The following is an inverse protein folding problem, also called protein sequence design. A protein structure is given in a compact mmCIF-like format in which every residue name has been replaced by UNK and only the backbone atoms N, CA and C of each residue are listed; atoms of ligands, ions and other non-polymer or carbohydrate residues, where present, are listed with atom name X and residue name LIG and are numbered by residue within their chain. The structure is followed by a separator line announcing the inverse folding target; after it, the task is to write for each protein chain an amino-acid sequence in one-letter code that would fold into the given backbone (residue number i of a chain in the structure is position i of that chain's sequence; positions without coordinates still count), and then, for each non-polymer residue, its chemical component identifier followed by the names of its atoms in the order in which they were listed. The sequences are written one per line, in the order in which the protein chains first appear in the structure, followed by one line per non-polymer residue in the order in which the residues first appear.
data_IF_592685093410
#
_entry.id   IF_592685093410
#
_cell.length_a   1.000
_cell.length_b   1.000
_cell.length_c   1.000
_cell.angle_alpha   90.00
_cell.angle_beta   90.00
_cell.angle_gamma   90.00
#
_symmetry.space_group_name_H-M   'P 1'
#
loop_
_entity.id
_entity.type
_entity.pdbx_description
1 polymer ?
#
# COMPACT_ATOMS: atom_id res chain seq x y z
N UNK A 1 3.61 -64.72 -8.40
CA UNK A 1 3.95 -63.37 -8.69
C UNK A 1 3.32 -62.98 -9.32
N UNK A 2 3.15 -61.66 -8.37
CA UNK A 2 2.40 -60.47 -9.26
C UNK A 2 2.93 -59.34 -9.01
N UNK A 3 3.45 -58.69 -9.91
CA UNK A 3 4.15 -57.58 -9.50
C UNK A 3 3.16 -56.10 -9.42
N UNK A 4 3.35 -55.50 -8.62
CA UNK A 4 2.03 -54.16 -8.33
C UNK A 4 3.50 -52.88 -8.14
N UNK A 5 3.25 -52.29 -9.75
CA UNK A 5 4.49 -50.92 -9.24
C UNK A 5 4.17 -49.90 -8.69
N UNK A 6 4.79 -49.45 -7.64
CA UNK A 6 4.32 -48.36 -6.66
C UNK A 6 4.86 -47.21 -7.88
N UNK A 7 4.05 -46.40 -8.07
CA UNK A 7 3.70 -45.26 -8.71
C UNK A 7 4.59 -44.25 -7.89
N UNK A 8 5.36 -43.56 -8.02
CA UNK A 8 6.24 -42.33 -7.70
C UNK A 8 5.48 -40.96 -8.06
N UNK A 9 4.97 -40.51 -7.13
CA UNK A 9 4.07 -39.42 -6.84
C UNK A 9 5.37 -37.97 -7.13
N UNK A 10 5.31 -37.96 -8.22
CA UNK A 10 6.31 -36.38 -8.02
C UNK A 10 5.85 -35.32 -7.95
N UNK A 11 5.84 -34.86 -6.69
CA UNK A 11 5.38 -33.40 -5.72
C UNK A 11 6.15 -32.41 -6.96
N UNK A 12 5.66 -32.12 -8.14
CA UNK A 12 6.35 -31.09 -8.96
C UNK A 12 5.62 -29.88 -8.32
N UNK A 13 6.28 -29.34 -7.53
CA UNK A 13 6.07 -27.96 -7.28
C UNK A 13 6.12 -26.73 -8.21
N UNK A 14 4.97 -26.34 -8.50
CA UNK A 14 4.76 -25.59 -10.00
C UNK A 14 5.08 -24.08 -9.33
N UNK A 15 6.02 -23.48 -8.92
CA UNK A 15 6.58 -22.23 -9.11
C UNK A 15 6.14 -21.57 -10.20
N UNK A 16 5.08 -21.04 -9.37
CA UNK A 16 3.88 -20.23 -10.12
C UNK A 16 4.63 -18.49 -10.16
N UNK A 17 5.31 -18.08 -10.79
CA UNK A 17 5.84 -16.35 -10.69
C UNK A 17 4.88 -15.77 -10.19
N UNK A 18 5.51 -15.80 -8.57
CA UNK A 18 4.66 -15.07 -7.62
C UNK A 18 4.83 -13.63 -8.17
N UNK A 19 3.69 -12.72 -8.03
CA UNK A 19 4.03 -11.17 -8.71
C UNK A 19 4.25 -9.87 -7.68
N UNK A 20 5.19 -10.12 -6.84
CA UNK A 20 4.61 -8.88 -5.90
C UNK A 20 6.01 -8.78 -5.79
N UNK A 21 6.69 -7.24 -5.40
CA UNK A 21 7.82 -6.38 -5.22
C UNK A 21 7.59 -5.27 -4.91
N UNK A 22 8.22 -3.83 -3.77
CA UNK A 22 7.77 -2.50 -3.90
C UNK A 22 8.93 -1.51 -3.76
N UNK A 23 8.02 -0.52 -4.70
CA UNK A 23 9.13 1.15 -4.08
C UNK A 23 8.23 1.22 -2.70
N UNK A 24 7.83 0.54 -1.65
CA UNK A 24 7.53 0.22 -0.72
C UNK A 24 8.55 0.41 0.83
N UNK A 25 8.31 0.24 1.71
CA UNK A 25 9.36 -0.17 3.18
C UNK A 25 10.70 -0.67 2.82
N UNK A 26 10.51 -1.63 1.34
CA UNK A 26 12.18 -2.31 1.49
C UNK A 26 12.58 -0.69 0.62
N UNK A 27 11.96 0.09 0.23
CA UNK A 27 12.77 1.13 -0.61
C UNK A 27 12.76 2.03 0.12
N UNK A 28 11.77 2.49 0.13
CA UNK A 28 11.87 4.32 1.35
C UNK A 28 12.62 4.33 2.57
N UNK A 29 12.31 2.98 3.51
CA UNK A 29 13.13 2.65 4.34
C UNK A 29 14.60 1.98 4.40
N UNK A 30 14.24 0.65 3.95
CA UNK A 30 15.44 -0.63 3.78
C UNK A 30 16.90 0.32 3.24
N UNK A 31 16.67 0.00 1.35
CA UNK A 31 17.54 0.75 0.58
C UNK A 31 17.74 2.27 1.18
N UNK A 32 17.14 3.42 1.57
CA UNK A 32 17.43 4.57 2.07
C UNK A 32 18.47 4.40 3.08
N UNK A 33 18.27 3.90 4.17
CA UNK A 33 19.33 3.45 5.14
C UNK A 33 19.91 3.25 4.95
N UNK A 34 20.12 1.57 3.76
CA UNK A 34 21.77 1.40 3.60
C UNK A 34 22.36 1.90 2.73
N UNK A 35 21.70 2.93 2.10
CA UNK A 35 22.03 4.09 1.16
C UNK A 35 23.01 4.91 1.35
N UNK A 36 22.22 5.39 2.42
CA UNK A 36 22.57 6.61 3.42
C UNK A 36 23.89 6.36 4.74
N UNK A 37 23.69 4.96 4.65
CA UNK A 37 25.14 4.27 5.52
C UNK A 37 26.45 4.32 4.52
N UNK A 38 26.14 3.69 3.26
CA UNK A 38 27.07 3.67 2.22
C UNK A 38 27.60 5.48 1.90
N UNK A 39 26.85 6.43 1.59
CA UNK A 39 27.11 7.54 1.62
C UNK A 39 27.65 8.38 3.41
N UNK A 40 28.15 7.64 3.95
CA UNK A 40 28.97 7.96 5.30
C UNK A 40 28.23 8.49 6.03
N UNK A 41 26.71 8.56 6.17
CA UNK A 41 26.56 9.03 7.58
C UNK A 41 26.26 8.30 8.82
N UNK A 42 26.06 8.65 9.55
CA UNK A 42 26.25 7.96 11.02
C UNK A 42 24.86 6.98 11.27
N UNK A 43 25.07 6.29 11.75
CA UNK A 43 23.70 4.90 12.34
C UNK A 43 22.09 6.19 12.62
N UNK A 44 22.25 7.00 13.49
CA UNK A 44 20.93 7.63 13.77
C UNK A 44 20.58 8.67 12.61
N UNK A 45 21.96 9.61 11.60
CA UNK A 45 20.89 10.10 11.01
C UNK A 45 20.60 9.20 9.47
N UNK A 46 21.34 8.44 9.16
CA UNK A 46 20.99 7.61 8.21
C UNK A 46 19.72 6.66 8.34
N UNK A 47 19.18 6.03 10.08
CA UNK A 47 17.69 6.32 10.14
C UNK A 47 16.80 7.53 10.59
N UNK A 48 17.26 8.49 10.74
CA UNK A 48 16.32 9.86 10.75
C UNK A 48 16.13 10.11 9.24
N UNK A 49 16.94 9.66 7.79
CA UNK A 49 16.36 9.94 6.92
C UNK A 49 15.40 8.86 6.18
N UNK A 50 15.93 7.38 6.78
CA UNK A 50 14.97 6.08 5.78
C UNK A 50 13.57 6.15 6.76
N UNK A 51 13.55 7.16 8.35
CA UNK A 51 12.32 6.95 8.49
C UNK A 51 11.20 8.39 8.21
N UNK A 52 12.31 9.21 7.97
CA UNK A 52 10.75 10.51 7.26
C UNK A 52 10.79 10.04 6.12
N UNK A 53 11.51 9.77 5.26
CA UNK A 53 11.31 9.30 3.80
C UNK A 53 10.02 8.08 3.98
N UNK A 54 10.22 7.01 4.51
CA UNK A 54 9.33 5.81 4.83
C UNK A 54 7.73 6.06 5.23
N UNK A 55 8.08 7.68 6.18
CA UNK A 55 6.58 8.09 6.72
C UNK A 55 5.47 8.53 5.89
N UNK A 56 6.10 9.15 4.68
CA UNK A 56 5.46 9.44 3.71
C UNK A 56 3.87 8.72 3.25
N UNK A 57 4.36 7.04 3.14
CA UNK A 57 3.66 6.13 2.47
C UNK A 57 2.53 5.88 4.02
N UNK A 58 2.97 5.46 5.27
CA UNK A 58 2.17 4.24 6.00
C UNK A 58 2.68 5.18 7.45
N UNK A 59 3.57 6.12 7.89
CA UNK A 59 3.88 6.01 9.23
C UNK A 59 3.45 7.24 10.06
N UNK A 60 2.66 8.11 9.44
CA UNK A 60 1.69 9.28 9.91
C UNK A 60 -0.01 9.47 9.39
N UNK A 61 -0.67 9.41 10.44
CA UNK A 61 -1.96 9.31 9.49
C UNK A 61 -1.92 10.91 8.51
N UNK A 62 -1.47 11.97 8.77
CA UNK A 62 -1.25 12.83 7.41
C UNK A 62 -1.13 13.11 6.31
N UNK A 63 -0.60 11.52 5.99
CA UNK A 63 0.02 10.96 4.65
C UNK A 63 -0.73 9.80 4.04
N UNK A 64 -1.50 9.59 4.99
CA UNK A 64 -2.49 8.40 4.54
C UNK A 64 -3.71 8.45 4.02
N UNK A 65 -3.52 9.11 2.59
CA UNK A 65 -4.47 9.54 1.81
C UNK A 65 -4.71 8.36 1.03
N UNK A 66 -5.94 8.59 0.27
CA UNK A 66 -6.42 7.46 -0.55
C UNK A 66 -6.79 7.82 -2.17
N UNK A 67 -6.64 7.60 -3.69
CA UNK A 67 -7.05 7.65 -4.68
C UNK A 67 -8.22 7.67 -4.83
N UNK A 68 -9.29 6.58 -4.16
CA UNK A 68 -10.44 6.21 -3.87
C UNK A 68 -10.92 6.95 -2.98
N UNK A 69 -10.51 8.20 -2.46
CA UNK A 69 -11.43 8.98 -1.48
C UNK A 69 -10.75 10.25 -2.06
N UNK A 70 -9.94 10.70 -2.28
CA UNK A 70 -9.77 12.37 -2.68
C UNK A 70 -9.52 12.71 -4.39
N UNK A 71 -9.88 12.06 -5.11
CA UNK A 71 -10.27 11.92 -6.17
C UNK A 71 -11.84 11.37 -6.49
N UNK A 72 -12.11 10.53 -6.08
CA UNK A 72 -13.35 10.35 -6.39
C UNK A 72 -15.06 9.98 -5.07
N UNK A 73 -14.71 10.21 -3.88
CA UNK A 73 -15.74 10.25 -2.74
C UNK A 73 -15.65 11.22 -2.14
N UNK A 74 -14.47 12.18 -1.76
CA UNK A 74 -14.28 13.53 -1.10
C UNK A 74 -14.14 14.66 -2.56
N UNK A 75 -13.47 14.07 -3.78
CA UNK A 75 -12.85 15.14 -4.83
C UNK A 75 -11.89 16.40 -3.52
N UNK A 76 -10.96 16.43 -3.42
CA UNK A 76 -10.62 16.72 -2.10
C UNK A 76 -8.98 17.26 -3.02
N UNK A 77 -9.30 18.39 -3.36
CA UNK A 77 -8.10 18.87 -3.88
C UNK A 77 -6.54 19.14 -3.40
N UNK A 78 -6.62 19.91 -2.00
CA UNK A 78 -5.33 19.72 -1.46
C UNK A 78 -4.79 18.23 -1.62
N UNK A 79 -5.63 17.03 -0.50
CA UNK A 79 -5.20 15.94 -0.46
C UNK A 79 -4.76 14.81 -1.86
N UNK A 80 -5.39 15.60 -3.36
CA UNK A 80 -4.46 15.32 -4.34
C UNK A 80 -3.13 16.27 -4.85
N UNK A 81 -3.23 17.32 -4.26
CA UNK A 81 -1.93 18.32 -4.54
C UNK A 81 -0.66 17.37 -3.76
N UNK A 82 -0.95 16.78 -2.65
CA UNK A 82 -0.18 16.32 -1.74
C UNK A 82 0.26 15.00 -2.23
N UNK A 83 -0.62 14.35 -2.93
CA UNK A 83 -0.30 12.74 -3.43
C UNK A 83 0.35 13.17 -4.56
N UNK A 84 0.20 13.91 -5.53
CA UNK A 84 0.55 14.17 -6.61
C UNK A 84 2.50 14.73 -6.40
N UNK A 85 2.43 15.94 -5.64
CA UNK A 85 3.81 15.82 -4.86
C UNK A 85 4.78 14.67 -4.47
N UNK A 86 4.45 14.25 -3.69
CA UNK A 86 4.84 12.19 -3.02
C UNK A 86 5.28 11.71 -3.96
N UNK A 87 4.14 11.46 -4.80
CA UNK A 87 4.50 9.96 -5.51
C UNK A 87 3.75 10.19 -6.88
N UNK A 88 3.29 11.26 -7.45
CA UNK A 88 3.27 11.33 -9.07
C UNK A 88 4.20 12.61 -9.06
N UNK A 89 5.24 13.09 -9.33
CA UNK A 89 5.95 14.43 -8.93
C UNK A 89 6.29 15.02 -10.62
N UNK A 90 4.96 15.20 -11.32
CA UNK A 90 4.94 15.69 -12.22
C UNK A 90 5.04 17.34 -12.89
N UNK A 91 5.29 18.08 -13.79
CA UNK A 91 5.30 19.40 -13.95
C UNK A 91 4.27 20.25 -13.60
N UNK A 92 2.84 19.42 -14.37
CA UNK A 92 1.51 20.07 -14.39
C UNK A 92 0.95 19.48 -13.29
N UNK A 93 0.57 20.08 -12.01
CA UNK A 93 0.14 20.35 -10.68
C UNK A 93 -1.77 20.00 -10.99
N UNK A 94 -2.25 19.10 -10.24
CA UNK A 94 -3.90 19.17 -10.27
C UNK A 94 -4.36 20.56 -10.15
N UNK A 95 -5.57 20.25 -10.14
CA UNK A 95 -6.79 19.99 -11.26
C UNK A 95 -5.71 19.98 -12.17
N UNK A 96 -5.85 18.88 -13.24
CA UNK A 96 -5.23 18.56 -15.09
C UNK A 96 -6.19 17.30 -15.16
N UNK A 97 -5.61 17.58 -16.74
CA UNK A 97 -5.35 16.34 -17.71
C UNK A 97 -4.70 15.60 -17.25
N UNK A 98 -4.91 13.68 -16.73
CA UNK A 98 -3.65 12.91 -16.84
C UNK A 98 -2.71 12.93 -17.59
N UNK A 99 -2.51 13.17 -18.90
CA UNK A 99 -1.62 13.16 -20.14
C UNK A 99 -0.58 14.53 -19.99
N UNK A 100 -1.13 15.59 -18.70
CA UNK A 100 -0.16 16.86 -18.39
C UNK A 100 0.57 16.25 -17.14
N UNK A 101 0.02 15.48 -16.49
CA UNK A 101 0.47 15.33 -15.46
C UNK A 101 1.63 14.11 -15.27
N UNK A 102 2.49 14.00 -16.38
CA UNK A 102 3.66 13.01 -16.93
C UNK A 102 4.85 12.88 -15.58
N UNK A 103 4.64 11.81 -15.35
CA UNK A 103 6.32 11.60 -14.54
C UNK A 103 7.31 11.25 -14.64
N UNK A 104 8.20 12.13 -14.99
CA UNK A 104 9.85 12.09 -15.67
C UNK A 104 10.74 11.33 -14.51
N UNK A 105 11.05 10.50 -14.38
CA UNK A 105 12.33 9.78 -13.13
C UNK A 105 13.45 10.51 -13.21
N UNK A 106 13.37 11.41 -12.09
CA UNK A 106 14.99 12.33 -11.39
C UNK A 106 14.11 13.76 -12.55
N UNK A 107 13.35 14.05 -12.65
CA UNK A 107 12.81 15.31 -13.37
C UNK A 107 12.99 16.63 -12.73
N UNK A 108 12.52 17.40 -13.07
CA UNK A 108 12.63 19.04 -12.35
C UNK A 108 11.65 19.06 -11.42
N UNK A 109 10.54 18.56 -11.27
CA UNK A 109 9.34 18.35 -10.71
C UNK A 109 9.77 17.45 -9.01
N UNK A 110 10.43 16.55 -9.63
CA UNK A 110 11.33 15.84 -8.14
C UNK A 110 12.18 16.33 -7.24
N UNK A 111 13.10 16.81 -8.09
CA UNK A 111 14.13 17.51 -8.00
C UNK A 111 14.25 18.44 -6.69
N UNK A 112 13.10 19.66 -7.39
CA UNK A 112 12.58 20.85 -6.44
C UNK A 112 12.76 21.08 -5.04
N UNK A 113 11.98 19.70 -4.46
CA UNK A 113 12.25 19.24 -3.58
C UNK A 113 13.41 18.69 -2.92
N UNK A 114 14.10 18.21 -3.35
CA UNK A 114 15.58 18.21 -2.86
C UNK A 114 16.61 19.12 -3.07
N UNK A 115 16.23 19.93 -3.86
CA UNK A 115 17.71 21.07 -3.52
C UNK A 115 16.32 22.19 -2.63
N UNK A 116 15.33 22.28 -2.59
CA UNK A 116 15.14 23.19 -1.33
C UNK A 116 15.44 22.77 0.16
N UNK A 117 15.67 20.86 0.49
CA UNK A 117 15.85 20.44 1.18
C UNK A 117 17.23 20.98 1.73
N UNK A 118 18.00 20.87 0.91
CA UNK A 118 19.65 20.93 0.52
C UNK A 118 19.93 22.33 0.85
N UNK A 119 19.64 23.38 0.01
CA UNK A 119 19.49 24.25 0.63
C UNK A 119 19.46 25.52 2.20
N UNK A 120 18.08 24.76 2.65
CA UNK A 120 17.82 24.56 4.32
C UNK A 120 18.87 23.90 5.17
N UNK A 121 19.12 22.35 4.73
CA UNK A 121 19.97 22.16 5.29
C UNK A 121 21.87 22.80 5.44
N UNK A 122 21.64 24.23 4.61
CA UNK A 122 22.83 24.57 4.54
C UNK A 122 23.30 25.49 6.05
N UNK A 123 24.14 25.74 5.93
CA UNK A 123 24.60 27.27 7.09
C UNK A 123 24.55 26.59 8.67
N UNK A 124 24.91 25.62 8.59
CA UNK A 124 24.82 24.79 10.10
C UNK A 124 23.81 24.20 10.62
N UNK A 125 22.46 24.07 9.39
CA UNK A 125 21.54 23.66 9.96
C UNK A 125 21.16 21.74 9.82
N UNK A 126 22.31 21.44 8.76
CA UNK A 126 22.58 19.92 8.82
C UNK A 126 21.49 18.72 9.44
N UNK A 127 22.29 18.84 10.86
CA UNK A 127 21.70 18.16 11.95
C UNK A 127 20.20 18.25 12.02
N UNK A 128 19.32 19.20 11.85
CA UNK A 128 17.59 19.13 12.13
C UNK A 128 17.16 19.12 10.63
N UNK A 129 18.01 19.16 9.63
CA UNK A 129 17.08 18.71 8.36
C UNK A 129 17.47 17.72 8.24
N UNK A 130 17.37 16.69 8.34
CA UNK A 130 17.79 14.79 7.81
C UNK A 130 16.11 14.62 7.24
N UNK A 131 15.08 15.21 8.41
CA UNK A 131 13.33 14.80 8.10
C UNK A 131 12.86 15.32 6.78
N UNK A 132 13.32 16.51 6.60
CA UNK A 132 13.18 17.34 5.36
C UNK A 132 14.01 16.52 3.90
N UNK A 133 15.11 16.43 4.32
CA UNK A 133 15.92 15.70 3.51
C UNK A 133 15.37 14.31 3.08
N UNK A 134 14.69 13.29 3.91
CA UNK A 134 14.43 12.10 4.00
C UNK A 134 12.73 12.36 2.98
N UNK A 135 11.92 13.20 3.81
CA UNK A 135 10.67 13.43 2.85
C UNK A 135 11.11 13.66 1.41
N UNK A 136 11.94 14.78 1.11
CA UNK A 136 12.04 14.79 -0.53
C UNK A 136 12.62 13.66 -1.15
N UNK A 137 12.93 12.82 -0.64
CA UNK A 137 13.53 11.91 -0.97
C UNK A 137 12.16 10.68 -1.56
N UNK A 138 11.77 10.52 -1.13
CA UNK A 138 10.42 10.11 -0.83
C UNK A 138 9.81 9.65 -2.50
N UNK A 139 9.38 10.82 -2.93
CA UNK A 139 9.30 11.88 -4.48
C UNK A 139 9.96 11.91 -5.17
N UNK A 140 11.25 11.78 -4.95
CA UNK A 140 12.71 11.80 -5.83
C UNK A 140 12.28 10.24 -6.33
N UNK A 141 12.11 9.34 -5.21
CA UNK A 141 11.90 7.98 -5.79
C UNK A 141 11.19 7.23 -6.17
N UNK A 142 9.52 7.67 -6.11
CA UNK A 142 8.42 7.65 -6.12
C UNK A 142 8.50 7.79 -8.36
N UNK A 143 9.47 8.91 -8.22
CA UNK A 143 9.47 9.28 -9.59
C UNK A 143 9.82 8.25 -11.09
N UNK A 144 10.72 7.26 -10.19
CA UNK A 144 10.75 6.28 -10.84
C UNK A 144 9.83 4.85 -10.77
N UNK A 145 9.08 4.70 -9.68
CA UNK A 145 7.72 3.83 -9.38
C UNK A 145 6.65 3.89 -10.64
N UNK A 146 6.54 5.14 -10.56
CA UNK A 146 5.45 6.45 -10.90
C UNK A 146 5.58 6.89 -12.06
N UNK A 147 6.55 6.50 -13.02
CA UNK A 147 7.01 7.11 -14.66
C UNK A 147 6.08 6.80 -15.45
N UNK A 148 6.03 8.03 -16.51
CA UNK A 148 4.33 8.31 -17.41
C UNK A 148 3.29 8.80 -16.93
N UNK A 149 2.65 8.34 -17.91
CA UNK A 149 1.27 8.75 -17.81
C UNK A 149 0.30 8.35 -16.39
N UNK A 150 0.11 9.03 -15.18
CA UNK A 150 -0.83 8.29 -14.45
C UNK A 150 -2.46 8.15 -14.80
N UNK A 151 -2.93 6.74 -14.21
CA UNK A 151 -4.41 6.12 -15.06
C UNK A 151 -5.36 6.85 -13.45
N UNK A 152 -6.39 6.71 -14.65
CA UNK A 152 -7.64 6.95 -13.74
C UNK A 152 -8.94 5.84 -13.36
N UNK A 153 -8.85 5.10 -12.07
CA UNK A 153 -9.65 4.29 -11.67
C UNK A 153 -11.18 4.48 -12.53
N UNK A 154 -11.29 3.33 -12.75
CA UNK A 154 -12.95 3.67 -13.13
C UNK A 154 -13.58 2.51 -12.35
N UNK A 155 -14.41 2.96 -11.48
CA UNK A 155 -15.54 2.35 -10.44
C UNK A 155 -16.91 2.62 -11.23
N UNK A 156 -16.98 3.30 -11.89
CA UNK A 156 -18.66 3.78 -12.59
C UNK A 156 -19.65 2.51 -12.19
N UNK A 157 -19.40 1.62 -12.43
CA UNK A 157 -19.88 0.39 -12.58
C UNK A 157 -20.59 0.13 -10.96
N UNK A 158 -19.83 0.75 -10.07
CA UNK A 158 -20.21 0.40 -8.46
C UNK A 158 -20.76 1.84 -7.74
N UNK A 159 -20.94 2.66 -8.86
CA UNK A 159 -21.85 3.76 -8.49
C UNK A 159 -20.60 5.04 -7.96
N UNK A 160 -19.31 5.11 -8.14
CA UNK A 160 -17.97 5.51 -8.00
C UNK A 160 -17.87 6.44 -9.03
N UNK A 161 -17.83 7.60 -9.17
CA UNK A 161 -17.16 8.92 -10.31
C UNK A 161 -16.19 9.14 -9.90
N UNK A 162 -15.24 8.79 -10.20
CA UNK A 162 -13.49 9.81 -10.33
C UNK A 162 -13.28 10.90 -11.45
N UNK A 163 -12.84 12.12 -10.34
CA UNK A 163 -12.94 13.46 -11.10
C UNK A 163 -11.43 13.00 -11.34
N UNK A 164 -11.42 12.94 -13.09
CA UNK A 164 -10.15 12.51 -14.01
C UNK A 164 -9.16 14.13 -13.77
N UNK A 165 -9.34 14.89 -13.40
CA UNK A 165 -8.38 16.21 -13.03
C UNK A 165 -7.74 15.83 -11.88
N UNK A 166 -8.43 15.15 -10.99
CA UNK A 166 -7.52 15.14 -9.37
C UNK A 166 -6.91 13.66 -9.11
N UNK A 167 -7.59 12.56 -10.00
CA UNK A 167 -7.25 11.18 -9.99
C UNK A 167 -5.97 10.90 -9.99
N UNK A 168 -4.73 10.21 -9.64
CA UNK A 168 -3.86 9.28 -10.00
C UNK A 168 -3.64 8.19 -9.58
N UNK A 169 -3.20 6.94 -10.40
CA UNK A 169 -3.14 5.72 -10.04
C UNK A 169 -2.16 5.09 -11.07
N UNK A 170 -1.48 3.83 -10.94
CA UNK A 170 -0.90 3.20 -11.44
C UNK A 170 -0.52 3.34 -13.11
N UNK A 171 0.56 3.96 -13.26
CA UNK A 171 1.05 4.73 -14.81
C UNK A 171 0.01 3.04 -15.78
N UNK A 172 0.14 4.14 -17.26
CA UNK A 172 -0.99 3.58 -17.68
C UNK A 172 -0.13 2.47 -18.55
N UNK A 173 0.79 2.20 -18.07
CA UNK A 173 1.98 1.32 -19.42
C UNK A 173 1.54 0.34 -18.10
N UNK A 174 0.92 0.18 -17.01
CA UNK A 174 0.82 -0.92 -16.22
C UNK A 174 -1.14 -1.70 -16.43
N UNK A 175 -0.93 -3.34 -16.08
CA UNK A 175 -2.34 -3.96 -15.94
C UNK A 175 -3.81 -3.37 -16.23
N UNK A 176 -3.45 -2.62 -14.50
CA UNK A 176 -4.59 -1.91 -13.96
C UNK A 176 -4.30 -1.01 -13.35
N UNK A 177 -5.13 0.59 -12.67
CA UNK A 177 -4.85 1.06 -11.62
C UNK A 177 -4.25 0.75 -10.84
N UNK A 178 -5.43 -0.17 -10.00
CA UNK A 178 -5.23 -0.56 -8.90
C UNK A 178 -3.60 -1.39 -8.58
N UNK A 179 -2.73 -1.80 -9.45
CA UNK A 179 -2.10 -2.80 -9.61
C UNK A 179 -0.78 -1.82 -8.92
N UNK A 180 0.10 -2.90 -8.14
CA UNK A 180 1.17 -3.06 -7.80
C UNK A 180 2.63 -2.93 -8.63
N UNK A 181 2.09 -3.14 -9.58
CA UNK A 181 3.40 -3.56 -10.95
C UNK A 181 4.16 -2.76 -10.96
N UNK A 182 4.33 -1.61 -11.04
CA UNK A 182 4.90 -0.48 -11.03
C UNK A 182 6.17 -0.46 -9.68
N UNK A 183 6.03 -1.12 -8.23
CA UNK A 183 6.32 -1.31 -7.02
C UNK A 183 7.35 -2.35 -7.22
N UNK A 184 7.02 -3.42 -8.55
CA UNK A 184 8.36 -4.47 -8.37
C UNK A 184 9.25 -4.17 -8.58
N UNK A 185 10.02 -4.29 -7.87
CA UNK A 185 11.68 -3.91 -7.90
C UNK A 185 12.64 -4.82 -8.95
N UNK A 186 11.92 -6.11 -8.93
CA UNK A 186 12.59 -7.03 -10.13
C UNK A 186 12.31 -6.66 -11.58
N UNK A 187 10.94 -6.19 -11.79
CA UNK A 187 10.35 -5.53 -12.89
C UNK A 187 10.94 -4.82 -13.51
N UNK A 188 11.15 -3.99 -12.99
CA UNK A 188 12.01 -3.06 -13.08
C UNK A 188 13.38 -2.64 -12.19
N UNK A 189 14.39 -3.35 -13.19
CA UNK A 189 15.64 -3.51 -12.40
C UNK A 189 16.21 -2.22 -12.64
N UNK A 190 16.61 -2.19 -14.04
CA UNK A 190 17.15 -0.59 -14.48
C UNK A 190 16.47 0.81 -13.95
N UNK A 191 15.78 0.44 -13.55
CA UNK A 191 15.09 1.83 -12.95
C UNK A 191 15.31 1.78 -11.38
N UNK A 192 15.23 0.87 -10.62
CA UNK A 192 15.47 0.60 -9.55
C UNK A 192 16.85 1.16 -9.01
N UNK A 193 18.34 0.63 -10.43
CA UNK A 193 19.05 0.85 -10.09
C UNK A 193 19.52 1.84 -10.42
N UNK A 194 19.25 2.61 -11.03
CA UNK A 194 19.04 4.21 -11.65
C UNK A 194 18.69 4.95 -10.49
N UNK A 195 17.36 4.87 -9.82
CA UNK A 195 16.96 5.83 -8.49
C UNK A 195 17.96 5.51 -7.54
N UNK A 196 18.21 4.24 -7.40
CA UNK A 196 19.63 3.98 -5.97
C UNK A 196 20.62 4.96 -6.36
N UNK A 197 21.30 5.04 -7.66
CA UNK A 197 22.05 5.60 -7.97
C UNK A 197 21.84 7.20 -7.93
N UNK A 198 20.70 7.63 -8.34
CA UNK A 198 19.79 9.04 -8.37
C UNK A 198 20.42 9.31 -6.71
N UNK A 199 19.44 8.78 -6.01
CA UNK A 199 19.02 9.07 -4.56
C UNK A 199 20.61 9.16 -3.76
N UNK A 200 21.38 8.16 -4.15
CA UNK A 200 22.70 7.98 -3.35
C UNK A 200 23.84 9.27 -4.03
N UNK A 201 23.54 9.79 -5.12
CA UNK A 201 24.35 11.33 -5.44
C UNK A 201 23.73 12.58 -4.60
N UNK A 202 22.09 12.42 -4.25
CA UNK A 202 21.72 13.47 -3.96
C UNK A 202 22.27 12.63 -1.94
N UNK A 203 22.26 12.02 -1.93
CA UNK A 203 22.96 11.62 -0.22
C UNK A 203 24.43 12.36 0.31
N UNK A 204 25.32 12.30 -1.21
CA UNK A 204 26.16 12.39 -1.09
C UNK A 204 26.85 13.91 -1.41
N UNK A 205 26.02 14.62 -1.87
CA UNK A 205 25.47 16.04 -2.10
C UNK A 205 25.18 16.65 -0.32
N UNK A 206 24.36 16.15 0.30
CA UNK A 206 24.00 16.43 1.51
C UNK A 206 25.02 17.19 2.55
N UNK A 207 25.00 18.57 2.78
CA UNK A 207 26.03 18.98 4.28
C UNK A 207 26.57 18.05 5.18
N UNK A 208 27.84 18.37 5.83
CA UNK A 208 28.68 17.83 6.81
C UNK A 208 27.76 17.92 7.78
N UNK A 209 27.49 16.98 8.85
CA UNK A 209 26.64 17.83 9.88
C UNK A 209 27.72 17.50 11.07
N UNK A 210 27.77 18.56 11.58
CA UNK A 210 28.89 19.40 12.75
C UNK A 210 29.64 19.18 12.39
N UNK A 211 30.49 19.43 11.59
CA UNK A 211 31.81 19.57 11.01
C UNK A 211 32.47 18.32 10.43
N UNK A 212 31.52 17.30 10.62
CA UNK A 212 32.09 16.07 10.40
C UNK A 212 32.19 15.38 9.23
N UNK A 213 33.60 14.73 8.22
CA UNK A 213 33.77 15.02 7.33
C UNK A 213 33.04 13.39 7.21
N UNK A 214 32.22 12.87 6.19
CA UNK A 214 31.48 12.00 5.19
C UNK A 214 32.34 11.22 4.67
N UNK A 215 32.85 9.86 4.94
CA UNK A 215 33.35 9.21 3.81
C UNK A 215 32.71 8.10 2.85
N UNK A 216 32.16 8.75 1.99
CA UNK A 216 31.06 7.72 0.64
C UNK A 216 31.87 6.81 0.42
N UNK A 217 31.78 5.70 -0.02
CA UNK A 217 31.52 4.06 -0.76
C UNK A 217 31.74 4.78 -2.19
N UNK A 218 33.02 4.25 -3.13
CA UNK A 218 32.44 4.54 -4.31
C UNK A 218 31.04 3.80 -5.22
N UNK A 219 30.62 4.59 -5.74
CA UNK A 219 29.35 4.11 -6.44
C UNK A 219 29.44 2.31 -6.92
N UNK A 220 30.37 2.63 -7.16
CA UNK A 220 30.54 1.16 -8.04
C UNK A 220 30.95 0.04 -7.30
N UNK A 221 30.93 0.04 -6.02
CA UNK A 221 31.23 -1.02 -4.51
C UNK A 221 29.83 -0.89 -4.52
N UNK A 222 28.99 0.08 -4.82
CA UNK A 222 27.61 0.32 -4.15
C UNK A 222 26.64 -0.89 -5.13
N UNK A 223 26.62 -0.17 -6.01
CA UNK A 223 26.08 -1.16 -7.06
C UNK A 223 26.54 -2.73 -7.35
N UNK A 224 27.58 -2.93 -7.29
CA UNK A 224 27.80 -4.54 -6.94
C UNK A 224 26.97 -4.84 -5.83
N UNK A 225 26.38 -4.73 -4.65
CA UNK A 225 25.48 -5.17 -4.25
C UNK A 225 23.99 -5.24 -4.10
N UNK A 226 23.63 -4.33 -4.96
CA UNK A 226 21.76 -3.88 -5.51
C UNK A 226 21.68 -5.40 -6.21
N UNK A 227 22.16 -6.55 -7.21
CA UNK A 227 21.80 -7.24 -7.87
C UNK A 227 21.02 -7.84 -6.71
N UNK A 228 21.53 -8.47 -5.87
CA UNK A 228 20.42 -8.95 -4.63
C UNK A 228 19.01 -8.77 -4.49
N UNK A 229 18.81 -7.29 -3.82
CA UNK A 229 18.20 -6.69 -3.63
C UNK A 229 16.92 -6.33 -5.04
N UNK A 230 17.31 -6.18 -5.92
CA UNK A 230 16.89 -6.23 -6.80
C UNK A 230 15.37 -7.20 -7.17
N UNK A 231 16.62 -8.54 -7.35
CA UNK A 231 16.00 -10.00 -7.88
C UNK A 231 15.08 -10.09 -6.77
N UNK A 232 15.42 -9.82 -5.37
CA UNK A 232 14.48 -10.44 -4.55
C UNK A 232 12.79 -10.40 -4.57
N UNK A 233 12.39 -11.57 -4.75
CA UNK A 233 10.76 -11.64 -4.77
C UNK A 233 9.81 -12.06 -3.79
N UNK A 234 10.59 -11.93 -2.37
CA UNK A 234 9.50 -12.38 -1.23
C UNK A 234 10.36 -11.15 0.08
N UNK A 235 9.42 -11.19 0.90
CA UNK A 235 9.66 -10.82 2.40
C UNK A 235 11.33 -11.26 3.28
N UNK A 236 11.37 -12.60 2.70
CA UNK A 236 11.71 -13.88 3.32
C UNK A 236 13.62 -13.00 2.95
N UNK A 237 13.32 -13.35 1.30
CA UNK A 237 14.62 -12.85 0.24
C UNK A 237 15.52 -11.24 0.58
N UNK A 238 14.13 -10.37 0.59
CA UNK A 238 14.74 -9.46 1.22
C UNK A 238 15.61 -8.95 2.11
N UNK A 239 14.70 -9.65 3.27
CA UNK A 239 15.21 -9.59 4.87
C UNK A 239 16.70 -10.38 4.87
N UNK A 240 16.57 -11.37 4.21
CA UNK A 240 18.51 -11.94 3.90
C UNK A 240 19.34 -10.90 3.41
N UNK A 241 19.16 -10.73 2.56
CA UNK A 241 19.73 -9.68 1.77
C UNK A 241 20.09 -8.11 2.64
N UNK A 242 19.30 -7.78 3.49
CA UNK A 242 19.33 -6.64 4.26
C UNK A 242 20.38 -7.19 5.67
N UNK A 243 19.80 -8.24 6.06
CA UNK A 243 20.95 -8.68 7.08
C UNK A 243 22.56 -9.04 6.95
N UNK A 244 21.85 -9.94 5.31
CA UNK A 244 24.03 -9.95 4.56
C UNK A 244 23.97 -8.67 4.69
N UNK A 245 23.54 -7.29 4.82
CA UNK A 245 23.82 -6.11 4.67
C UNK A 245 23.98 -5.28 6.00
N UNK A 246 24.15 -5.92 6.49
CA UNK A 246 24.08 -4.84 7.72
C UNK A 246 23.07 -3.98 8.82
N UNK A 247 21.76 -4.46 8.31
CA UNK A 247 20.74 -4.02 8.67
C UNK A 247 20.19 -5.33 9.30
N UNK A 248 20.00 -5.91 10.96
CA UNK A 248 19.41 -6.82 11.07
C UNK A 248 18.24 -6.49 11.58
N UNK A 249 17.51 -5.57 11.90
CA UNK A 249 15.86 -5.26 12.25
C UNK A 249 15.33 -5.26 10.64
N UNK A 250 14.41 -6.00 10.32
CA UNK A 250 13.88 -6.32 8.71
C UNK A 250 12.30 -6.15 9.10
N UNK A 251 12.38 -5.81 10.54
CA UNK A 251 10.66 -5.83 10.78
C UNK A 251 9.84 -4.66 9.77
N UNK A 252 10.82 -3.60 9.03
CA UNK A 252 9.50 -2.87 8.12
C UNK A 252 9.45 -4.12 6.75
N UNK A 253 9.61 -4.66 6.45
CA UNK A 253 8.94 -5.59 5.47
C UNK A 253 7.69 -6.08 5.52
N UNK A 254 7.23 -6.07 6.97
CA UNK A 254 5.90 -6.56 7.37
C UNK A 254 5.09 -6.68 6.82
N UNK A 255 4.60 -5.81 6.01
CA UNK A 255 3.59 -5.31 5.30
C UNK A 255 3.46 -4.49 4.05
N UNK A 256 4.85 -4.75 3.83
CA UNK A 256 4.98 -4.52 2.41
C UNK A 256 4.31 -5.71 1.56
N UNK A 257 3.85 -5.34 0.02
CA UNK A 257 3.09 -6.21 -1.16
C UNK A 257 3.89 -7.45 -1.50
N UNK A 258 5.26 -7.35 -0.38
CA UNK A 258 5.87 -9.23 -1.13
C UNK A 258 5.49 -10.29 -0.79
N UNK A 259 5.13 -10.92 -1.10
CA UNK A 259 4.77 -12.51 -0.77
C UNK A 259 5.42 -13.01 0.44
N UNK A 260 5.82 -13.44 1.54
CA UNK A 260 6.39 -13.72 2.67
C UNK A 260 7.25 -14.38 2.12
N UNK A 261 7.29 -15.35 1.39
CA UNK A 261 8.31 -16.58 1.02
C UNK A 261 8.29 -17.67 2.24
N UNK A 262 9.42 -18.78 2.42
CA UNK A 262 9.66 -19.18 3.21
C UNK A 262 10.09 -19.40 4.43
N UNK A 263 9.42 -19.60 5.29
CA UNK A 263 9.71 -19.32 6.80
C UNK A 263 9.94 -18.07 7.29
N UNK A 264 9.16 -17.23 6.57
CA UNK A 264 8.82 -15.76 6.69
C UNK A 264 7.92 -16.09 8.20
N UNK A 265 8.00 -14.42 9.43
CA UNK A 265 7.36 -14.62 10.37
C UNK A 265 7.26 -13.24 10.82
N UNK A 266 6.13 -12.98 10.75
CA UNK A 266 5.61 -11.73 10.70
C UNK A 266 6.13 -11.13 11.86
N UNK A 267 6.65 -9.81 12.08
CA UNK A 267 6.84 -9.40 13.23
C UNK A 267 6.79 -7.94 14.29
N UNK A 268 5.78 -7.74 12.62
CA UNK A 268 5.21 -6.16 13.46
C UNK A 268 5.59 -5.09 13.54
N UNK A 269 5.63 -4.01 12.19
CA UNK A 269 6.32 -2.79 12.38
C UNK A 269 6.84 -2.37 13.78
N UNK A 270 7.73 -2.68 14.48
CA UNK A 270 8.25 -2.05 15.92
C UNK A 270 8.85 -0.65 15.78
N UNK A 271 7.79 0.12 16.19
CA UNK A 271 7.69 1.55 16.77
C UNK A 271 7.52 2.80 14.96
N UNK A 272 7.58 1.90 14.05
CA UNK A 272 8.05 2.74 12.63
C UNK A 272 6.76 3.31 12.61
N UNK A 273 5.74 3.21 13.00
CA UNK A 273 3.87 3.86 12.77
C UNK A 273 3.92 4.69 14.40
N UNK A 274 3.56 6.22 13.43
CA UNK A 274 2.96 6.76 14.38
C UNK A 274 1.53 7.21 14.33
N UNK A 275 0.36 5.87 14.74
CA UNK A 275 -0.57 6.10 14.48
C UNK A 275 -1.53 6.37 15.73
N UNK A 276 -2.35 6.74 15.90
CA UNK A 276 -3.49 7.19 16.65
C UNK A 276 -4.59 6.36 16.22
N UNK A 277 -5.25 5.74 17.88
CA UNK A 277 -6.26 5.19 17.95
C UNK A 277 -7.47 5.30 17.30
N UNK A 278 -8.14 4.42 16.13
CA UNK A 278 -9.48 5.26 15.97
C UNK A 278 -10.43 5.19 17.20
N UNK A 279 -11.40 6.52 16.75
CA UNK A 279 -12.48 6.75 18.11
C UNK A 279 -13.54 5.62 17.47
N UNK A 280 -14.91 5.51 17.50
CA UNK A 280 -15.44 4.46 17.62
C UNK A 280 -16.74 5.01 16.26
N UNK A 281 -17.00 4.34 15.34
CA UNK A 281 -17.41 5.26 14.25
C UNK A 281 -18.68 5.79 14.06
N UNK A 282 -19.76 5.57 15.02
CA UNK A 282 -20.79 6.41 15.42
C UNK A 282 -20.11 7.88 15.66
N UNK A 283 -19.23 8.54 15.64
CA UNK A 283 -18.47 9.82 16.00
C UNK A 283 -18.71 10.31 14.34
N UNK A 284 -18.73 9.80 13.33
CA UNK A 284 -18.65 10.07 11.56
C UNK A 284 -20.08 11.40 11.61
N UNK A 285 -19.43 12.58 11.38
CA UNK A 285 -20.82 14.10 10.80
C UNK A 285 -21.46 13.09 9.65
N UNK A 286 -22.44 12.80 10.35
CA UNK A 286 -24.03 12.85 8.78
C UNK A 286 -24.14 12.17 8.11
N UNK A 287 -23.66 10.85 8.86
CA UNK A 287 -23.96 9.85 8.40
C UNK A 287 -24.68 9.08 9.10
N UNK A 288 -25.90 7.82 8.78
CA UNK A 288 -27.10 7.23 9.59
C UNK A 288 -26.61 6.62 10.65
N UNK A 289 -26.75 5.98 11.55
CA UNK A 289 -26.91 5.41 12.63
C UNK A 289 -26.93 3.68 11.60
N UNK A 290 -27.94 3.61 11.46
CA UNK A 290 -28.85 2.40 11.16
C UNK A 290 -27.28 1.41 10.05
N UNK A 291 -26.21 2.61 9.61
CA UNK A 291 -25.67 2.29 8.65
C UNK A 291 -24.36 1.54 8.78
N UNK A 292 -23.98 2.82 10.31
CA UNK A 292 -22.87 2.74 11.21
C UNK A 292 -22.81 1.32 11.70
N UNK A 293 -24.06 1.13 12.73
CA UNK A 293 -24.13 0.23 12.91
C UNK A 293 -23.82 -1.80 12.24
N UNK A 294 -24.40 -1.51 11.20
CA UNK A 294 -24.09 -2.64 10.07
C UNK A 294 -22.70 -2.72 9.82
N UNK A 295 -21.85 -1.44 9.31
CA UNK A 295 -20.75 -1.86 8.81
C UNK A 295 -20.05 -1.92 10.18
N UNK A 296 -19.98 -1.50 11.06
CA UNK A 296 -19.16 -1.69 12.26
C UNK A 296 -19.68 -3.49 12.68
N UNK A 297 -20.51 -4.10 12.78
CA UNK A 297 -20.59 -5.58 12.52
C UNK A 297 -19.88 -5.89 11.96
N UNK A 298 -20.34 -5.99 10.35
CA UNK A 298 -20.10 -6.44 9.56
C UNK A 298 -18.44 -6.30 9.57
N UNK A 299 -17.37 -5.62 9.83
CA UNK A 299 -15.71 -5.19 10.09
C UNK A 299 -15.29 -6.33 11.09
N UNK A 300 -16.10 -5.95 12.31
CA UNK A 300 -16.05 -6.48 13.27
C UNK A 300 -16.05 -7.81 13.24
N UNK A 301 -17.12 -8.39 12.80
CA UNK A 301 -17.49 -10.31 12.41
C UNK A 301 -15.90 -10.56 11.33
N UNK A 302 -16.04 -9.73 10.15
CA UNK A 302 -14.89 -10.43 9.26
C UNK A 302 -13.56 -9.93 10.26
N UNK A 303 -12.72 -9.41 10.81
CA UNK A 303 -11.84 -9.36 11.32
C UNK A 303 -11.63 -9.92 12.30
N UNK A 304 -12.54 -10.58 12.99
CA UNK A 304 -12.63 -11.17 14.44
C UNK A 304 -12.81 -12.86 14.24
N UNK A 305 -13.27 -13.60 13.26
CA UNK A 305 -13.73 -14.06 13.35
C UNK A 305 -12.59 -15.45 12.57
N UNK A 306 -12.80 -16.86 13.09
CA UNK A 306 -12.41 -18.17 12.36
C UNK A 306 -12.89 -19.41 12.75
N UNK A 307 -13.26 -19.99 11.90
CA UNK A 307 -12.96 -19.94 10.20
C UNK A 307 -13.66 -18.58 9.59
N UNK A 308 -12.33 -18.18 9.15
CA UNK A 308 -12.85 -16.29 8.43
C UNK A 308 -14.58 -16.42 8.11
N UNK A 309 -14.86 -17.26 7.51
CA UNK A 309 -16.33 -17.00 6.82
C UNK A 309 -17.45 -17.44 7.45
N UNK A 310 -17.51 -17.42 9.06
CA UNK A 310 -18.70 -17.99 9.56
C UNK A 310 -19.97 -16.82 9.45
N UNK A 311 -19.12 -15.77 10.45
CA UNK A 311 -20.03 -14.58 11.02
C UNK A 311 -21.02 -13.67 9.95
N UNK A 312 -19.75 -13.36 9.29
CA UNK A 312 -20.15 -12.05 8.15
C UNK A 312 -20.73 -13.05 6.89
N UNK A 313 -21.24 -13.94 6.73
CA UNK A 313 -21.75 -14.53 5.29
C UNK A 313 -23.12 -13.84 4.83
N UNK A 314 -23.49 -13.91 6.43
CA UNK A 314 -25.01 -13.56 6.75
C UNK A 314 -25.49 -11.92 5.59
N UNK A 315 -23.84 -11.11 5.88
CA UNK A 315 -24.49 -9.55 5.70
C UNK A 315 -24.04 -9.55 3.82
N UNK A 316 -23.77 -10.91 3.49
CA UNK A 316 -23.30 -10.72 1.87
C UNK A 316 -25.35 -11.78 0.99
N UNK A 317 -25.91 -12.64 1.91
CA UNK A 317 -26.88 -13.00 1.74
C UNK A 317 -27.73 -12.13 1.25
N UNK A 318 -28.41 -11.95 -0.37
CA UNK A 318 -29.18 -11.72 -0.69
C UNK A 318 -30.86 -11.75 -0.36
N UNK A 319 -30.99 -13.45 0.38
CA UNK A 319 -32.05 -13.88 0.39
C UNK A 319 -31.81 -14.70 1.86
N UNK A 320 -32.93 -15.22 2.48
CA UNK A 320 -32.58 -16.33 3.36
C UNK A 320 -32.80 -17.30 2.60
N UNK A 321 -31.59 -18.08 2.98
CA UNK A 321 -31.22 -19.53 2.33
C UNK A 321 -30.78 -19.91 1.16
N UNK A 322 -30.09 -18.24 0.59
CA UNK A 322 -29.66 -18.20 -0.50
C UNK A 322 -28.05 -18.26 -0.19
N UNK A 323 -27.56 -19.05 -1.12
CA UNK A 323 -26.25 -19.10 -0.83
C UNK A 323 -25.16 -17.57 -1.46
N UNK A 324 -24.46 -17.00 -0.71
CA UNK A 324 -23.93 -15.76 -1.04
C UNK A 324 -22.96 -15.90 -2.12
N UNK A 325 -22.85 -14.52 -3.17
CA UNK A 325 -21.94 -15.07 -4.33
C UNK A 325 -20.12 -15.08 -4.05
N UNK A 326 -20.03 -16.31 -4.38
CA UNK A 326 -18.38 -17.17 -4.43
C UNK A 326 -17.59 -15.73 -4.43
N UNK A 327 -17.63 -15.16 -5.71
CA UNK A 327 -16.67 -14.32 -5.92
C UNK A 327 -16.47 -13.13 -4.61
N UNK A 328 -17.41 -12.59 -4.47
CA UNK A 328 -17.31 -11.99 -3.22
C UNK A 328 -16.86 -12.33 -2.17
N UNK A 329 -17.30 -13.60 -1.49
CA UNK A 329 -17.13 -14.59 -0.90
C UNK A 329 -15.37 -14.17 -0.51
N UNK A 330 -14.46 -15.05 -1.37
CA UNK A 330 -13.23 -15.69 -2.30
C UNK A 330 -12.58 -13.80 -1.84
N UNK A 331 -12.97 -13.22 -2.31
CA UNK A 331 -12.27 -12.01 -2.37
C UNK A 331 -12.29 -11.11 -1.19
N UNK A 332 -13.18 -11.46 -0.48
CA UNK A 332 -13.56 -10.93 1.06
C UNK A 332 -12.50 -11.72 2.04
N UNK A 333 -12.54 -12.85 1.70
CA UNK A 333 -10.96 -13.87 2.16
C UNK A 333 -9.91 -13.75 1.75
N UNK A 334 -9.62 -13.03 0.85
CA UNK A 334 -8.45 -12.93 -0.27
C UNK A 334 -7.78 -11.50 0.96
N UNK A 335 -8.44 -10.63 0.75
CA UNK A 335 -8.22 -9.04 1.51
C UNK A 335 -7.57 -9.44 3.20
N UNK A 336 -8.17 -10.47 3.81
CA UNK A 336 -8.06 -10.86 4.89
C UNK A 336 -6.55 -12.15 5.06
N UNK A 337 -6.07 -12.09 3.77
CA UNK A 337 -4.55 -13.41 3.82
C UNK A 337 -3.12 -12.24 4.84
N UNK A 338 -3.39 -12.81 5.78
CA UNK A 338 -1.73 -12.18 6.40
C UNK A 338 -0.52 -12.28 5.50
N UNK A 339 -0.10 -12.86 4.37
CA UNK A 339 0.29 -12.95 2.80
C UNK A 339 -0.62 -12.54 2.37
N UNK A 340 -0.85 -11.38 2.06
CA UNK A 340 -1.01 -10.25 1.35
C UNK A 340 -0.58 -10.27 0.30
N UNK A 341 0.94 -10.33 -0.38
CA UNK A 341 1.41 -10.00 -1.42
C UNK A 341 0.83 -11.49 -2.09
N UNK A 342 0.96 -12.60 -1.24
CA UNK A 342 0.63 -13.93 -2.12
C UNK A 342 -0.86 -13.60 -2.77
N UNK A 343 -1.60 -13.28 -1.91
CA UNK A 343 -3.07 -12.82 -3.18
C UNK A 343 -3.00 -11.59 -3.95
N UNK A 344 -2.16 -10.71 -4.17
CA UNK A 344 -1.72 -10.15 -5.11
C UNK A 344 -1.13 -10.29 -6.76
N UNK A 345 -0.55 -11.50 -6.05
CA UNK A 345 0.53 -12.10 -6.94
C UNK A 345 -0.58 -13.08 -7.73
N UNK A 346 -1.91 -13.27 -7.26
CA UNK A 346 -2.97 -14.66 -7.56
C UNK A 346 -3.69 -13.33 -8.56
N UNK A 347 -4.17 -12.67 -8.15
CA UNK A 347 -5.32 -11.33 -8.98
C UNK A 347 -5.13 -11.28 -10.13
N UNK A 348 -3.38 -11.32 -10.75
CA UNK A 348 -3.29 -10.99 -12.00
C UNK A 348 -3.30 -12.02 -12.98
N UNK A 349 -3.81 -13.29 -12.96
CA UNK A 349 -4.23 -14.26 -13.60
C UNK A 349 -5.60 -14.37 -13.97
N UNK A 350 -5.63 -14.64 -15.27
CA UNK A 350 -7.57 -14.44 -16.08
C UNK A 350 -8.15 -15.64 -15.51
N UNK A 351 -9.51 -15.29 -14.98
CA UNK A 351 -10.51 -16.04 -14.56
C UNK A 351 -10.54 -17.10 -14.69
N UNK A 352 -10.04 -17.80 -15.27
CA UNK A 352 -10.35 -19.48 -16.23
C UNK A 352 -10.23 -20.50 -15.34
N UNK A 353 -9.40 -20.47 -13.90
CA UNK A 353 -8.91 -21.69 -13.79
C UNK A 353 -9.61 -21.43 -12.29
N UNK A 354 -10.59 -22.69 -11.83
CA UNK A 354 -11.51 -22.70 -11.03
C UNK A 354 -10.40 -22.78 -9.59
N UNK A 355 -10.38 -21.34 -8.89
CA UNK A 355 -10.01 -21.21 -7.64
C UNK A 355 -10.53 -22.48 -6.74
N UNK A 356 -9.80 -23.71 -6.58
CA UNK A 356 -9.98 -24.37 -5.66
C UNK A 356 -10.21 -23.67 -4.39
N UNK A 357 -10.80 -23.21 -3.68
CA UNK A 357 -11.03 -22.45 -2.41
C UNK A 357 -10.60 -23.45 -1.09
N UNK A 358 -10.07 -24.35 -1.08
CA UNK A 358 -9.12 -25.45 0.40
C UNK A 358 -8.24 -24.72 0.68
N UNK A 359 -7.05 -24.38 0.28
CA UNK A 359 -5.64 -24.17 0.78
C UNK A 359 -6.04 -22.98 1.35
N UNK A 360 -6.67 -21.69 0.95
CA UNK A 360 -6.91 -20.21 1.09
C UNK A 360 -7.61 -20.48 2.84
N UNK A 361 -8.17 -21.26 3.16
CA UNK A 361 -9.38 -21.11 4.47
C UNK A 361 -8.57 -21.91 5.55
N UNK A 362 -7.46 -22.26 5.53
CA UNK A 362 -6.71 -22.38 6.46
C UNK A 362 -6.37 -21.61 7.41
N UNK A 363 -6.85 -22.29 9.05
CA UNK A 363 -6.54 -20.68 9.86
C UNK A 363 -5.20 -20.07 9.82
N UNK A 364 -4.09 -20.91 9.65
CA UNK A 364 -2.59 -20.73 10.26
C UNK A 364 -2.79 -19.52 8.63
N UNK A 365 -3.29 -18.77 7.59
CA UNK A 365 -3.02 -18.17 7.03
C UNK A 365 -3.70 -16.44 7.29
N UNK A 366 -4.44 -16.68 7.91
CA UNK A 366 -5.08 -15.43 8.92
C UNK A 366 -4.67 -15.00 10.58
N UNK A 367 -4.27 -13.48 10.67
CA UNK A 367 -4.44 -13.16 11.80
C UNK A 367 -5.83 -12.68 12.32
N UNK A 368 -5.92 -13.39 13.13
CA UNK A 368 -7.39 -13.37 13.90
C UNK A 368 -6.96 -12.39 14.95
N UNK A 369 -7.95 -11.21 15.00
CA UNK A 369 -7.90 -9.44 15.72
C UNK A 369 -8.61 -9.90 16.62
N UNK A 370 -8.54 -9.16 17.92
CA UNK A 370 -8.92 -8.76 19.14
C UNK A 370 -10.51 -8.37 19.09
N UNK A 371 -10.30 -6.93 18.54
CA UNK A 371 -11.09 -5.76 18.14
C UNK A 371 -10.65 -5.14 16.48
N UNK A 372 -11.82 -4.98 16.04
CA UNK A 372 -11.70 -3.64 14.97
C UNK A 372 -10.54 -2.72 14.58
N UNK A 373 -10.19 -2.12 15.62
CA UNK A 373 -9.31 -0.93 16.05
C UNK A 373 -8.10 -2.25 15.68
N UNK A 374 -7.66 -3.17 16.40
CA UNK A 374 -6.56 -3.94 16.19
C UNK A 374 -6.10 -4.19 14.51
N UNK A 375 -7.61 -4.50 13.71
CA UNK A 375 -7.51 -5.05 12.25
C UNK A 375 -6.81 -4.02 11.17
N UNK A 376 -6.80 -2.88 11.72
CA UNK A 376 -7.42 -1.81 10.77
C UNK A 376 -6.43 -0.42 10.49
N UNK A 377 -5.71 0.09 10.05
CA UNK A 377 -5.24 1.49 10.21
C UNK A 377 -6.25 2.41 10.03
N UNK A 378 -6.40 3.91 11.05
CA UNK A 378 -6.91 4.84 11.26
C UNK A 378 -6.88 5.51 9.93
N UNK A 379 -8.51 5.75 9.56
CA UNK A 379 -8.87 7.19 8.49
C UNK A 379 -9.13 8.28 8.83
N UNK A 380 -9.17 9.78 7.80
CA UNK A 380 -9.83 10.83 7.95
C UNK A 380 -11.03 10.75 7.17
N UNK A 381 -11.54 11.25 7.30
CA UNK A 381 -12.43 12.39 6.47
C UNK A 381 -11.91 13.32 5.42
N UNK A 382 -10.95 13.49 4.39
CA UNK A 382 -10.85 14.17 3.33
C UNK A 382 -11.84 15.54 2.93
N UNK A 383 -11.22 16.73 3.42
CA UNK A 383 -12.21 17.59 3.44
C UNK A 383 -11.70 18.99 4.06
N UNK A 384 -12.39 19.84 3.66
CA UNK A 384 -12.18 21.40 4.64
C UNK A 384 -12.46 21.02 6.57
N UNK A 385 -13.34 19.91 6.80
CA UNK A 385 -14.12 20.14 7.99
C UNK A 385 -13.25 19.32 9.16
N UNK A 386 -12.83 19.78 10.35
CA UNK A 386 -12.10 18.63 11.11
C UNK A 386 -12.73 17.19 11.50
N UNK A 387 -11.90 16.37 11.08
CA UNK A 387 -12.52 14.96 11.00
C UNK A 387 -11.81 14.25 12.12
N UNK A 388 -12.70 13.10 12.57
CA UNK A 388 -12.84 12.18 13.60
C UNK A 388 -11.63 11.14 13.10
N UNK A 389 -10.78 10.84 13.72
CA UNK A 389 -9.72 9.62 13.42
C UNK A 389 -10.77 8.27 13.74
N UNK A 390 -11.10 7.81 12.41
CA UNK A 390 -12.18 6.80 12.78
C UNK A 390 -11.31 5.19 11.42
N UNK A 391 -11.81 4.32 12.37
CA UNK A 391 -11.76 2.53 11.54
C UNK A 391 -11.77 2.32 10.18
N UNK A 392 -12.91 3.08 10.02
CA UNK A 392 -13.57 3.25 8.34
C UNK A 392 -14.37 4.26 8.46
N UNK A 393 -14.75 5.12 6.59
CA UNK A 393 -15.73 5.82 6.53
C UNK A 393 -16.33 5.23 5.50
N UNK A 394 -17.36 5.94 6.09
CA UNK A 394 -18.83 5.77 5.12
C UNK A 394 -19.25 6.85 4.11
N UNK A 395 -19.59 6.52 2.64
CA UNK A 395 -19.92 7.62 1.73
C UNK A 395 -20.99 7.56 1.10
N UNK A 396 -21.99 8.21 1.01
CA UNK A 396 -23.32 7.90 0.13
C UNK A 396 -23.08 7.20 -0.85
N UNK A 397 -23.68 7.02 -1.58
CA UNK A 397 -23.59 6.48 -3.26
C UNK A 397 -24.89 6.81 -4.17
N UNK A 398 -24.92 7.06 -5.32
CA UNK A 398 -26.30 6.86 -5.98
C UNK A 398 -26.67 5.83 -5.82
N UNK A 399 -28.49 5.94 -5.57
CA UNK A 399 -29.37 5.04 -5.39
C UNK A 399 -29.20 3.83 -6.85
N UNK A 400 -29.31 2.38 -6.48
CA UNK A 400 -29.56 1.57 -7.23
C UNK A 400 -30.22 1.46 -8.43
N UNK A 401 -30.17 0.86 -9.60
CA UNK A 401 -31.66 0.91 -10.74
C UNK A 401 -33.04 0.42 -9.83
N UNK A 402 -32.74 0.19 -8.96
CA UNK A 402 -34.23 -0.13 -7.90
C UNK A 402 -34.56 0.53 -7.05
N UNK A 403 -33.85 1.66 -7.03
CA UNK A 403 -33.92 3.20 -6.28
C UNK A 403 -33.59 2.74 -4.57
N UNK A 404 -33.21 1.76 -4.87
CA UNK A 404 -32.49 1.25 -3.07
C UNK A 404 -31.65 2.04 -3.05
N UNK A 405 -30.94 2.37 -1.67
CA UNK A 405 -30.08 3.14 -0.88
C UNK A 405 -28.47 2.50 -0.65
N UNK A 406 -27.90 3.33 -1.49
CA UNK A 406 -26.30 2.68 -1.46
C UNK A 406 -25.65 3.23 -0.64
N UNK A 407 -24.00 2.59 0.00
CA UNK A 407 -23.12 3.47 0.57
C UNK A 407 -21.93 2.35 0.24
N UNK A 408 -20.68 3.03 0.10
CA UNK A 408 -19.22 2.31 0.34
C UNK A 408 -18.66 2.76 1.31
N UNK A 409 -18.50 1.98 2.29
CA UNK A 409 -17.23 1.83 3.57
C UNK A 409 -15.54 1.52 3.16
N UNK A 410 -15.00 2.63 3.22
CA UNK A 410 -13.82 2.57 3.18
C UNK A 410 -12.60 1.99 4.51
N UNK A 411 -11.66 1.28 4.30
CA UNK A 411 -10.98 0.92 5.09
C UNK A 411 -9.90 0.08 4.74
N UNK A 412 -8.98 0.47 5.62
CA UNK A 412 -7.44 -0.17 5.24
C UNK A 412 -6.58 -0.82 6.42
N UNK A 413 -7.11 -2.13 5.75
CA UNK A 413 -6.31 -3.23 6.97
C UNK A 413 -4.69 -3.36 6.68
N UNK A 414 -4.70 -3.69 8.47
CA UNK A 414 -3.26 -3.46 8.91
C UNK A 414 -2.31 -4.41 8.12
N UNK A 415 -2.59 -5.41 7.27
CA UNK A 415 -2.09 -6.39 6.50
C UNK A 415 -1.73 -6.23 5.30
N UNK A 416 -2.67 -5.06 5.14
CA UNK A 416 -2.72 -4.91 3.32
C UNK A 416 -2.28 -2.81 3.38
N UNK A 417 -1.48 -2.59 4.11
CA UNK A 417 -1.21 -1.34 4.63
C UNK A 417 -1.15 -0.08 3.65
N UNK A 418 -0.80 -0.60 1.94
CA UNK A 418 -1.05 0.21 1.02
C UNK A 418 -2.24 0.14 -0.25
N UNK A 419 -2.94 -0.40 0.74
CA UNK A 419 -4.54 -0.71 -0.33
C UNK A 419 -5.59 0.08 0.65
N UNK A 420 -6.35 0.84 -0.20
CA UNK A 420 -7.76 0.87 0.70
C UNK A 420 -8.58 0.28 -0.18
N UNK A 421 -9.69 -0.31 0.53
CA UNK A 421 -11.03 -1.23 0.22
C UNK A 421 -12.09 -0.36 0.65
N UNK A 422 -12.76 -0.12 -0.50
CA UNK A 422 -14.38 0.24 -0.24
C UNK A 422 -15.12 -0.76 -0.72
N UNK A 423 -15.89 -1.34 0.63
CA UNK A 423 -17.29 -1.94 0.88
C UNK A 423 -18.70 -1.42 0.42
N UNK A 424 -18.57 -2.00 -0.72
CA UNK A 424 -20.49 -1.49 -1.34
C UNK A 424 -21.43 -2.15 -0.99
N UNK A 425 -21.96 -1.32 -0.86
CA UNK A 425 -23.39 -2.13 0.32
C UNK A 425 -24.79 -1.20 -0.52
N UNK A 426 -25.64 -2.09 -0.22
CA UNK A 426 -27.33 -1.66 -0.69
C UNK A 426 -28.40 -1.99 0.33
N UNK A 427 -29.61 -1.39 0.96
CA UNK A 427 -30.47 -1.03 1.39
C UNK A 427 -31.36 -1.76 0.81
N UNK A 428 -32.06 -3.30 1.14
CA UNK A 428 -33.18 -3.68 0.88
C UNK A 428 -34.10 -3.99 1.22
N UNK A 429 -35.61 -3.48 0.74
CA UNK A 429 -36.44 -3.47 1.65
C UNK A 429 -37.10 -4.89 2.55
N UNK A 430 -37.41 -4.75 3.73
CA UNK A 430 -37.27 -6.20 4.59
C UNK A 430 -35.92 -7.09 4.68
N UNK A 431 -35.31 -6.57 4.35
CA UNK A 431 -34.12 -6.95 4.20
C UNK A 431 -32.74 -6.30 5.03
N UNK A 432 -32.77 -5.09 5.11
CA UNK A 432 -31.50 -4.62 5.78
C UNK A 432 -30.87 -4.10 4.78
N UNK A 433 -29.32 -3.74 5.39
CA UNK A 433 -28.17 -3.57 4.59
C UNK A 433 -27.47 -4.93 4.09
N UNK A 434 -26.94 -5.23 3.04
CA UNK A 434 -26.52 -6.22 1.93
C UNK A 434 -24.97 -5.80 1.72
N UNK A 435 -24.19 -6.51 1.64
CA UNK A 435 -22.62 -6.46 1.34
C UNK A 435 -23.20 -6.88 -0.12
N UNK A 436 -22.67 -5.87 -1.19
CA UNK A 436 -22.96 -6.42 -3.10
C UNK A 436 -21.83 -6.20 -3.31
N UNK A 437 -21.07 -5.48 -3.35
CA UNK A 437 -19.73 -5.76 -4.07
C UNK A 437 -18.33 -5.18 -2.99
N UNK A 438 -17.01 -5.24 -3.76
CA UNK A 438 -15.79 -3.89 -3.30
C UNK A 438 -15.54 -3.67 -3.97
N UNK A 439 -14.69 -2.48 -4.15
CA UNK A 439 -13.71 -1.75 -4.81
C UNK A 439 -12.20 -1.30 -3.84
N UNK A 440 -11.24 -1.41 -4.84
CA UNK A 440 -10.23 -1.51 -4.07
C UNK A 440 -9.06 -0.42 -4.79
N UNK A 441 -8.08 0.68 -4.16
CA UNK A 441 -7.35 1.53 -4.69
C UNK A 441 -5.91 0.67 -3.86
N UNK A 442 -4.96 0.88 -4.87
CA UNK A 442 -3.23 0.99 -4.39
C UNK A 442 -3.48 2.34 -4.06
N UNK A 443 -2.79 3.14 -3.00
CA UNK A 443 -3.14 4.25 -2.25
C UNK A 443 -1.71 5.52 -2.79
N UNK A 444 -0.67 4.55 -3.65
CA UNK A 444 0.47 5.17 -3.78
C UNK A 444 0.76 4.66 -5.35
#
# INVERSE_FOLDING_TARGET
MRFHGGWLVCAIALAMPLRCAGFEADVHFGLTLWLARQAGFAPPDAEAIALADQRIDAGSIEYMTSPLQYACLSRFLPDAVDAQARHYPGTRTVPADAQARAVAPGGPAALAPIDAALVKAGGGKAAFMLGEFGRALHGWQDSWAHRGVPSVPDWSRDGIMCDAGLAMAAPLDQPTPSSHAAELTWRRAADVESMAQATYLQMTRYPNINGAARRAVPWDQVRQRLPGFIAARTKRAKSDWFVANGIADTSFLDGISLPDGPAWKAVRWRGRRDLPVPLPSAVQPGVDKDIVDFYTGFFSDWVTTSPVDKRWLPAISAARGQKPDNALVDALVGWRLRDHGAYLAGEGLPRSTAHSSSPARNRASFQVFTSLNDAVLPLIVEGEKPSPVLPFLIFALPRSSDGNLRAVALVKLLDSPYDTLGIVSEKRNGIGWKVTGWVSSADY
#
